data_IF_026356655149
#
_entry.id   IF_026356655149
#
_cell.length_a   1.000
_cell.length_b   1.000
_cell.length_c   1.000
_cell.angle_alpha   90.00
_cell.angle_beta   90.00
_cell.angle_gamma   90.00
#
_symmetry.space_group_name_H-M   'P 1'
#
loop_
_entity.id
_entity.type
_entity.pdbx_description
1 polymer ?
#
# COMPACT_ATOMS: atom_id res chain seq x y z
N UNK A 1 44.83 -11.93 15.06
CA UNK A 1 43.80 -10.70 15.60
C UNK A 1 43.74 -10.00 14.17
N UNK A 2 42.47 -10.46 13.71
CA UNK A 2 42.25 -10.15 12.13
C UNK A 2 41.04 -10.06 12.31
N UNK A 3 39.90 -9.00 11.78
CA UNK A 3 38.47 -8.54 12.28
C UNK A 3 37.70 -9.30 11.20
N UNK A 4 36.16 -9.71 12.26
CA UNK A 4 35.41 -10.94 11.19
C UNK A 4 35.04 -9.93 10.10
N UNK A 5 34.81 -8.59 10.37
CA UNK A 5 35.00 -7.70 9.11
C UNK A 5 35.08 -7.87 8.03
N UNK A 6 36.41 -8.40 7.64
CA UNK A 6 37.02 -8.70 5.90
C UNK A 6 36.69 -9.96 5.06
N UNK A 7 36.14 -10.49 5.76
CA UNK A 7 35.38 -12.34 4.78
C UNK A 7 34.50 -11.69 4.01
N UNK A 8 33.63 -11.01 4.51
CA UNK A 8 32.55 -10.30 3.98
C UNK A 8 32.67 -9.35 2.67
N UNK A 9 33.80 -9.22 2.20
CA UNK A 9 34.01 -8.19 0.63
C UNK A 9 34.39 -8.86 -0.28
N UNK A 10 34.50 -10.43 -0.45
CA UNK A 10 34.95 -10.90 -1.60
C UNK A 10 34.35 -11.47 -2.67
N UNK A 11 32.37 -11.76 -2.40
CA UNK A 11 31.80 -12.33 -3.49
C UNK A 11 30.08 -11.72 -3.50
N UNK A 12 29.75 -11.22 -4.88
CA UNK A 12 28.59 -10.78 -4.50
C UNK A 12 28.52 -8.80 -4.63
N UNK A 13 28.84 -8.02 -5.44
CA UNK A 13 28.63 -6.87 -5.07
C UNK A 13 26.82 -6.69 -4.48
N UNK A 14 26.64 -5.54 -3.78
CA UNK A 14 24.95 -5.75 -3.56
C UNK A 14 24.69 -5.15 -4.75
N UNK A 15 23.87 -6.21 -5.40
CA UNK A 15 22.87 -5.34 -6.38
C UNK A 15 21.35 -4.30 -5.94
N UNK A 16 22.33 -3.13 -6.07
CA UNK A 16 21.87 -2.13 -5.39
C UNK A 16 20.16 -1.97 -6.36
N UNK A 17 19.42 -2.78 -6.37
CA UNK A 17 18.13 -3.08 -7.43
C UNK A 17 17.20 -4.00 -6.36
N UNK A 18 16.95 -3.83 -4.94
CA UNK A 18 15.92 -4.93 -4.64
C UNK A 18 15.40 -3.81 -3.39
N UNK A 19 15.57 -2.10 -3.25
CA UNK A 19 15.65 -1.25 -2.23
C UNK A 19 15.23 0.11 -2.85
N UNK A 20 14.92 0.04 -4.42
CA UNK A 20 14.63 1.24 -4.64
C UNK A 20 13.48 0.61 -5.60
N UNK A 21 11.99 0.75 -4.32
CA UNK A 21 10.70 1.08 -5.14
C UNK A 21 10.31 1.96 -6.32
N UNK A 22 10.50 1.64 -7.51
CA UNK A 22 10.39 2.59 -8.46
C UNK A 22 8.85 2.97 -8.25
N UNK A 23 8.49 2.95 -7.62
CA UNK A 23 6.95 3.70 -6.88
C UNK A 23 7.90 5.08 -6.20
N UNK A 24 6.72 6.12 -6.85
CA UNK A 24 6.84 7.58 -6.21
C UNK A 24 5.61 7.53 -4.87
N UNK A 25 4.74 6.62 -4.86
CA UNK A 25 3.54 6.61 -3.86
C UNK A 25 3.19 4.81 -4.02
N UNK A 26 2.84 4.83 -2.58
CA UNK A 26 2.07 3.61 -2.24
C UNK A 26 0.51 3.75 -1.64
N UNK A 27 -0.42 3.42 -2.49
CA UNK A 27 -1.94 3.71 -2.21
C UNK A 27 -2.32 2.29 -1.50
N UNK A 28 -2.47 2.58 -0.25
CA UNK A 28 -3.47 0.78 0.06
C UNK A 28 -4.57 0.95 0.29
N UNK A 29 -5.61 0.32 -0.55
CA UNK A 29 -7.23 0.38 0.02
C UNK A 29 -7.64 -0.76 0.94
N UNK A 30 -8.14 -0.44 1.70
CA UNK A 30 -9.49 -1.22 3.03
C UNK A 30 -10.61 -1.24 1.94
N UNK A 31 -11.23 -1.93 1.70
CA UNK A 31 -12.34 -2.09 0.26
C UNK A 31 -13.36 -2.21 1.24
N UNK A 32 -14.51 -1.54 1.73
CA UNK A 32 -15.83 -1.71 2.06
C UNK A 32 -16.89 -1.78 1.24
N UNK A 33 -18.35 -2.16 1.40
CA UNK A 33 -19.61 -2.35 0.75
C UNK A 33 -19.97 -0.77 -0.10
N UNK A 34 -19.73 0.14 0.81
CA UNK A 34 -20.10 1.48 0.69
C UNK A 34 -19.10 2.79 0.43
N UNK A 35 -18.24 2.68 0.86
CA UNK A 35 -16.82 3.55 1.23
C UNK A 35 -15.64 2.43 1.57
N UNK A 36 -14.33 2.64 0.81
CA UNK A 36 -13.15 2.49 1.12
C UNK A 36 -12.42 3.23 1.85
N UNK A 37 -11.39 2.84 2.63
CA UNK A 37 -10.53 3.86 3.26
C UNK A 37 -9.40 3.55 2.51
N UNK A 38 -8.95 4.80 2.77
CA UNK A 38 -7.89 5.14 1.18
C UNK A 38 -6.60 5.88 2.32
N UNK A 39 -5.36 4.90 2.08
CA UNK A 39 -4.20 5.17 2.70
C UNK A 39 -2.96 5.38 1.63
N UNK A 40 -2.18 6.82 1.52
CA UNK A 40 -1.30 6.70 0.61
C UNK A 40 0.17 7.24 1.15
N UNK A 41 1.06 6.30 1.08
CA UNK A 41 2.23 6.80 1.25
C UNK A 41 3.14 7.12 0.25
N UNK A 42 4.20 7.88 0.82
CA UNK A 42 5.16 7.93 -0.05
C UNK A 42 6.44 7.03 0.47
N UNK A 43 7.92 6.55 0.00
CA UNK A 43 8.70 5.85 0.09
C UNK A 43 9.37 6.33 1.53
N UNK A 44 9.46 7.45 2.01
CA UNK A 44 10.21 7.93 3.18
C UNK A 44 9.11 7.46 4.63
N UNK A 45 7.87 7.26 4.19
CA UNK A 45 6.83 6.87 5.42
C UNK A 45 5.90 7.96 5.21
N UNK A 46 5.96 9.07 4.80
CA UNK A 46 5.37 10.40 4.81
C UNK A 46 4.24 10.03 3.99
N UNK A 47 2.73 10.31 5.12
CA UNK A 47 1.41 9.90 4.41
C UNK A 47 1.03 10.82 3.87
N UNK A 48 0.83 10.81 2.38
CA UNK A 48 0.21 12.13 1.58
C UNK A 48 -1.44 11.81 1.47
N UNK A 49 -1.77 10.90 1.69
CA UNK A 49 -3.60 10.63 1.84
C UNK A 49 -3.60 9.78 3.11
N UNK A 50 -5.23 9.92 3.57
CA UNK A 50 -5.56 9.59 4.75
C UNK A 50 -6.89 9.35 5.13
N UNK A 51 -7.78 8.54 4.46
CA UNK A 51 -9.36 9.29 4.73
C UNK A 51 -10.07 8.17 3.85
N UNK A 52 -11.64 8.78 4.24
CA UNK A 52 -12.44 8.12 3.36
C UNK A 52 -12.49 8.26 1.73
N UNK A 53 -12.76 7.17 1.07
CA UNK A 53 -12.63 7.16 -0.57
C UNK A 53 -14.55 6.85 -0.78
N UNK A 54 -15.35 7.21 -1.92
CA UNK A 54 -16.28 6.70 -2.09
C UNK A 54 -16.07 5.57 -3.04
N UNK A 55 -16.90 4.78 -3.38
CA UNK A 55 -16.93 3.77 -4.01
C UNK A 55 -17.30 4.07 -5.66
N UNK A 56 -16.34 5.07 -6.46
CA UNK A 56 -17.02 5.77 -7.34
C UNK A 56 -16.18 6.21 -8.37
N UNK A 57 -15.94 5.74 -9.91
CA UNK A 57 -15.03 6.04 -10.80
C UNK A 57 -14.51 7.52 -10.85
N UNK A 58 -14.91 8.61 -10.68
CA UNK A 58 -14.31 9.86 -10.35
C UNK A 58 -13.58 10.16 -9.31
N UNK A 59 -14.16 9.81 -8.11
CA UNK A 59 -13.49 9.44 -6.53
C UNK A 59 -12.29 8.96 -6.92
N UNK A 60 -11.83 7.66 -7.20
CA UNK A 60 -10.87 7.02 -7.55
C UNK A 60 -10.06 7.42 -8.38
N UNK A 61 -10.24 8.30 -9.62
CA UNK A 61 -9.72 9.01 -10.59
C UNK A 61 -9.03 10.08 -9.59
N UNK A 62 -9.77 10.89 -9.43
CA UNK A 62 -9.37 11.75 -8.77
C UNK A 62 -8.34 11.79 -7.57
N UNK A 63 -8.26 10.86 -6.95
CA UNK A 63 -7.51 10.54 -5.42
C UNK A 63 -5.92 9.85 -6.66
N UNK A 64 -5.94 9.00 -7.49
CA UNK A 64 -4.96 8.42 -8.08
C UNK A 64 -4.15 9.58 -8.75
N UNK A 65 -4.72 10.99 -9.95
CA UNK A 65 -4.12 11.87 -9.98
C UNK A 65 -3.28 12.45 -9.42
N UNK A 66 -4.24 12.78 -8.30
CA UNK A 66 -3.42 13.32 -7.08
C UNK A 66 -2.08 12.78 -6.34
N UNK A 67 -2.31 11.40 -6.84
CA UNK A 67 -1.19 10.88 -5.87
C UNK A 67 -0.03 10.51 -7.00
N UNK A 68 -0.30 10.60 -8.17
CA UNK A 68 0.64 10.33 -9.79
C UNK A 68 1.40 11.69 -9.67
N UNK A 69 0.94 12.40 -8.78
CA UNK A 69 1.96 14.01 -9.04
C UNK A 69 2.86 13.71 -8.26
N UNK A 70 3.05 12.82 -7.19
CA UNK A 70 4.35 12.14 -6.57
C UNK A 70 5.28 11.19 -7.07
N UNK A 71 4.66 10.58 -8.30
CA UNK A 71 5.37 9.45 -9.10
C UNK A 71 4.98 8.54 -9.37
N UNK A 72 5.41 7.52 -10.02
CA UNK A 72 4.70 6.11 -10.04
C UNK A 72 3.68 5.74 -9.17
N UNK A 73 2.55 5.22 -9.20
CA UNK A 73 1.76 5.02 -8.56
C UNK A 73 1.48 3.36 -8.22
N UNK A 74 1.75 2.79 -7.17
CA UNK A 74 1.44 1.10 -6.70
C UNK A 74 0.07 1.29 -5.68
N UNK A 75 -1.15 1.12 -6.22
CA UNK A 75 -2.15 0.89 -6.15
C UNK A 75 -2.65 -0.74 -5.25
N UNK A 76 -2.92 -0.79 -3.79
CA UNK A 76 -2.70 -2.30 -3.78
C UNK A 76 -4.41 -2.44 -2.83
N UNK A 77 -4.99 -3.15 -3.04
CA UNK A 77 -6.09 -3.79 -2.59
C UNK A 77 -6.33 -5.04 -1.85
N UNK A 78 -6.78 -4.77 -0.54
CA UNK A 78 -6.77 -5.88 0.58
C UNK A 78 -7.94 -7.21 -0.29
N UNK A 79 -8.95 -6.75 -0.67
CA UNK A 79 -9.80 -7.32 -1.03
C UNK A 79 -10.49 -7.55 -3.12
N UNK A 80 -9.37 -8.34 -3.95
CA UNK A 80 -9.49 -7.95 -4.85
C UNK A 80 -10.55 -8.14 -6.03
N UNK A 81 -11.31 -9.25 -5.21
CA UNK A 81 -12.69 -9.60 -6.07
C UNK A 81 -13.89 -8.88 -5.22
N UNK A 82 -15.23 -8.97 -6.46
CA UNK A 82 -16.18 -7.99 -5.87
C UNK A 82 -16.22 -6.97 -5.51
N UNK A 83 -15.67 -6.24 -4.10
CA UNK A 83 -15.80 -5.30 -3.62
C UNK A 83 -14.60 -3.83 -4.43
N UNK A 84 -13.31 -4.87 -4.17
CA UNK A 84 -12.17 -4.31 -4.81
C UNK A 84 -12.40 -4.02 -6.54
N UNK A 85 -13.24 -4.70 -7.00
CA UNK A 85 -13.11 -5.04 -8.51
C UNK A 85 -13.08 -3.86 -8.95
N UNK A 86 -13.96 -2.65 -8.78
CA UNK A 86 -14.14 -1.44 -9.31
C UNK A 86 -12.73 -0.72 -9.32
N UNK A 87 -12.11 -0.38 -7.95
CA UNK A 87 -10.59 0.55 -7.95
C UNK A 87 -9.29 -0.89 -8.72
N UNK A 88 -9.77 -1.38 -8.54
CA UNK A 88 -8.55 -2.50 -9.35
C UNK A 88 -9.03 -2.18 -11.02
N UNK A 89 -10.03 -2.12 -12.00
CA UNK A 89 -10.32 -1.88 -12.80
C UNK A 89 -9.78 -0.40 -13.53
N UNK A 90 -10.09 0.70 -12.39
CA UNK A 90 -10.29 1.69 -12.70
C UNK A 90 -7.89 2.39 -12.73
N UNK A 91 -7.57 1.55 -11.69
CA UNK A 91 -6.35 1.81 -11.65
C UNK A 91 -5.49 1.60 -12.93
N UNK A 92 -6.00 0.11 -13.25
CA UNK A 92 -5.55 0.11 -14.39
C UNK A 92 -5.69 0.36 -15.83
N UNK A 93 -6.89 1.20 -15.53
CA UNK A 93 -7.34 1.94 -16.97
C UNK A 93 -6.42 3.55 -16.90
N UNK A 94 -5.87 3.54 -15.71
CA UNK A 94 -5.06 4.87 -15.46
C UNK A 94 -3.82 4.56 -15.45
N UNK A 95 -3.26 3.55 -16.12
CA UNK A 95 -1.40 2.74 -15.84
C UNK A 95 -1.17 2.58 -15.24
N UNK A 96 -1.89 2.55 -13.48
CA UNK A 96 -1.19 2.41 -12.72
C UNK A 96 -1.11 1.01 -12.65
N UNK A 97 -0.04 0.58 -11.33
CA UNK A 97 0.57 -0.96 -10.89
C UNK A 97 -0.69 -1.57 -9.98
N UNK A 98 -0.45 -2.81 -9.90
CA UNK A 98 -1.87 -2.69 -8.74
C UNK A 98 -0.96 -4.50 -8.22
N UNK A 99 -1.34 -4.32 -6.98
CA UNK A 99 -0.70 -5.05 -6.04
C UNK A 99 -2.26 -5.73 -5.34
N UNK A 100 -1.95 -6.60 -4.48
CA UNK A 100 -2.60 -7.12 -3.40
C UNK A 100 -1.96 -7.56 -2.07
N UNK A 101 -2.72 -7.96 -0.72
CA UNK A 101 -2.29 -8.24 0.26
C UNK A 101 -2.88 -9.25 0.39
N UNK A 102 -2.54 -10.83 -0.21
CA UNK A 102 -2.97 -11.91 0.33
C UNK A 102 -3.45 -11.57 1.98
N UNK A 103 -4.55 -12.14 2.56
CA UNK A 103 -5.00 -12.00 3.82
C UNK A 103 -3.99 -12.53 5.24
N UNK A 104 -3.02 -13.23 4.60
CA UNK A 104 -2.37 -13.63 6.15
C UNK A 104 -0.79 -12.52 6.03
N UNK A 105 -0.98 -11.84 5.10
CA UNK A 105 0.31 -10.67 5.34
C UNK A 105 -0.58 -9.70 6.06
N UNK A 106 -1.75 -9.14 5.77
CA UNK A 106 -2.46 -8.50 6.45
C UNK A 106 -2.77 -8.76 8.40
N UNK A 107 -2.72 -10.19 8.62
CA UNK A 107 -2.88 -10.41 9.93
C UNK A 107 -1.36 -10.27 10.77
N UNK A 108 -0.67 -10.53 9.89
CA UNK A 108 0.80 -10.22 10.27
C UNK A 108 1.26 -8.31 10.50
N UNK A 109 0.09 -7.92 9.48
CA UNK A 109 0.68 -6.28 9.95
C UNK A 109 -0.24 -5.83 11.37
N UNK A 110 -1.64 -6.30 11.36
CA UNK A 110 -2.35 -6.35 13.03
C UNK A 110 -1.70 -6.66 13.86
N UNK A 111 -0.84 -8.05 13.99
CA UNK A 111 0.12 -8.31 14.91
C UNK A 111 1.25 -7.13 15.37
N UNK A 112 1.60 -6.31 14.28
CA UNK A 112 2.56 -5.20 14.67
C UNK A 112 2.33 -4.06 15.05
N UNK A 113 0.55 -3.82 15.38
CA UNK A 113 -0.01 -3.08 15.85
C UNK A 113 -0.94 -3.38 16.86
N UNK A 114 -0.91 -4.15 17.97
CA UNK A 114 -1.70 -4.19 19.07
C UNK A 114 -2.27 -2.91 19.50
N UNK A 115 -3.00 -2.33 18.79
CA UNK A 115 -3.64 -1.23 19.64
C UNK A 115 -4.82 -0.02 18.56
N UNK A 116 -5.13 -0.51 17.65
CA UNK A 116 -6.40 0.02 17.05
C UNK A 116 -7.48 -0.82 15.91
N UNK A 117 -7.14 -2.17 16.97
CA UNK A 117 -8.65 -3.22 16.67
C UNK A 117 -9.31 -2.49 16.96
N UNK A 118 -10.30 -1.84 16.40
CA UNK A 118 -12.04 -1.55 17.20
C UNK A 118 -12.49 -1.47 18.47
N UNK A 119 -12.44 0.00 18.88
CA UNK A 119 -13.55 0.41 19.80
C UNK A 119 -14.83 -0.20 19.46
N UNK A 120 -14.71 -1.30 19.79
CA UNK A 120 -16.12 -2.03 20.29
C UNK A 120 -17.01 -1.31 21.47
N UNK A 121 -17.47 -0.15 21.37
CA UNK A 121 -18.11 0.01 22.71
C UNK A 121 -19.95 -0.14 22.83
N UNK A 122 -19.85 -1.59 23.50
CA UNK A 122 -20.40 -2.79 22.99
C UNK A 122 -21.28 -2.47 24.65
N UNK A 123 -22.50 -1.85 24.80
CA UNK A 123 -23.21 -1.71 25.80
C UNK A 123 -23.80 -0.41 25.94
N UNK A 124 -25.20 -0.13 25.48
CA UNK A 124 -26.30 -0.34 25.74
C UNK A 124 -27.73 -1.19 25.37
#
# INVERSE_FOLDING_TARGET
MGDAQDRWRGHVAPAAGWMSSDFGVFLGLDVGKGEHHAVGVAPDGRRLHDGPLPNSEPKLRALFDKLAGHGPLLVVVDQPATIGALPVAVARACGHQVAYLPGLAMRRIADLYPGRAKTDARDA
#
